data_IF_819404598982
#
_entry.id   IF_819404598982
#
_cell.length_a   1.000
_cell.length_b   1.000
_cell.length_c   1.000
_cell.angle_alpha   90.00
_cell.angle_beta   90.00
_cell.angle_gamma   90.00
#
_symmetry.space_group_name_H-M   'P 1'
#
loop_
_entity.id
_entity.type
_entity.pdbx_description
1 polymer ?
#
# COMPACT_ATOMS: atom_id res chain seq x y z
N UNK A 1 -24.63 -57.95 -32.51
CA UNK A 1 -24.35 -57.19 -31.20
C UNK A 1 -25.28 -56.60 -31.00
N UNK A 2 -25.80 -56.36 -29.68
CA UNK A 2 -27.02 -55.97 -28.79
C UNK A 2 -27.52 -54.74 -29.29
N UNK A 3 -27.82 -53.25 -29.01
CA UNK A 3 -29.40 -53.59 -28.21
C UNK A 3 -30.15 -52.50 -28.56
N UNK A 4 -31.56 -52.91 -28.18
CA UNK A 4 -32.51 -52.07 -28.92
C UNK A 4 -33.30 -50.92 -27.72
N UNK A 5 -33.74 -49.83 -27.69
CA UNK A 5 -35.06 -49.04 -27.48
C UNK A 5 -34.77 -48.18 -26.48
N UNK A 6 -35.39 -47.71 -25.58
CA UNK A 6 -36.63 -46.62 -26.23
C UNK A 6 -36.69 -45.49 -25.33
N UNK A 7 -37.71 -44.72 -25.80
CA UNK A 7 -38.41 -43.42 -24.80
C UNK A 7 -38.30 -43.33 -23.37
N UNK A 8 -38.43 -41.60 -23.88
CA UNK A 8 -39.21 -41.31 -22.54
C UNK A 8 -38.70 -40.18 -21.37
N UNK A 9 -39.29 -39.13 -21.56
CA UNK A 9 -39.65 -37.82 -20.38
C UNK A 9 -38.63 -36.90 -19.78
N UNK A 10 -38.63 -35.89 -19.76
CA UNK A 10 -37.81 -35.10 -18.70
C UNK A 10 -38.43 -35.31 -16.78
N UNK A 11 -36.90 -34.72 -16.46
CA UNK A 11 -37.64 -33.73 -15.37
C UNK A 11 -36.19 -32.86 -15.35
N UNK A 12 -37.12 -31.69 -14.71
CA UNK A 12 -36.11 -30.33 -14.47
C UNK A 12 -35.70 -30.94 -13.43
N UNK A 13 -34.25 -30.86 -12.50
CA UNK A 13 -33.81 -30.09 -11.04
C UNK A 13 -32.53 -30.36 -11.13
N UNK A 14 -32.30 -29.09 -10.56
CA UNK A 14 -30.97 -29.00 -9.49
C UNK A 14 -29.57 -29.62 -9.83
N UNK A 15 -28.68 -28.86 -10.62
CA UNK A 15 -27.38 -29.07 -10.34
C UNK A 15 -26.69 -27.61 -10.85
N UNK A 16 -26.96 -26.58 -10.76
CA UNK A 16 -26.11 -25.89 -11.24
C UNK A 16 -25.80 -24.83 -10.12
N UNK A 17 -25.69 -25.18 -8.41
CA UNK A 17 -25.16 -24.57 -7.42
C UNK A 17 -24.09 -25.29 -6.98
N UNK A 18 -23.14 -25.59 -7.79
CA UNK A 18 -21.51 -25.73 -7.48
C UNK A 18 -20.61 -25.31 -8.31
N UNK A 19 -21.11 -23.44 -9.24
CA UNK A 19 -19.74 -22.84 -9.66
C UNK A 19 -19.79 -21.87 -9.12
N UNK A 20 -20.92 -21.28 -8.49
CA UNK A 20 -20.72 -20.42 -7.68
C UNK A 20 -20.03 -19.31 -6.94
N UNK A 21 -18.96 -20.23 -6.23
CA UNK A 21 -17.94 -20.20 -5.48
C UNK A 21 -16.47 -19.72 -6.22
N UNK A 22 -16.61 -19.95 -6.79
CA UNK A 22 -15.21 -19.52 -7.41
C UNK A 22 -14.82 -18.47 -8.32
N UNK A 23 -16.29 -17.49 -8.56
CA UNK A 23 -16.01 -16.04 -9.52
C UNK A 23 -15.95 -14.90 -7.87
N UNK A 24 -15.29 -15.43 -7.37
CA UNK A 24 -14.79 -13.76 -6.65
C UNK A 24 -14.45 -13.03 -7.48
N UNK A 25 -15.07 -11.82 -7.65
CA UNK A 25 -15.20 -10.50 -8.91
C UNK A 25 -13.78 -9.96 -8.15
N UNK A 26 -12.59 -10.72 -8.66
CA UNK A 26 -11.48 -10.06 -8.24
C UNK A 26 -11.56 -8.77 -8.31
N UNK A 27 -12.01 -7.78 -7.09
CA UNK A 27 -12.01 -6.46 -7.56
C UNK A 27 -10.57 -5.93 -6.92
N UNK A 28 -10.10 -5.21 -8.24
CA UNK A 28 -8.48 -4.89 -8.41
C UNK A 28 -7.97 -4.27 -7.08
N UNK A 29 -9.01 -3.38 -6.37
CA UNK A 29 -8.23 -2.97 -4.91
C UNK A 29 -7.27 -3.94 -4.22
N UNK A 30 -6.27 -3.24 -4.22
CA UNK A 30 -5.05 -3.72 -3.05
C UNK A 30 -5.61 -2.79 -1.78
N UNK A 31 -5.75 -4.18 -0.38
CA UNK A 31 -5.84 -3.75 0.55
C UNK A 31 -4.79 -3.40 0.91
N UNK A 32 -4.38 -2.57 2.18
CA UNK A 32 -3.16 -2.27 2.88
C UNK A 32 -2.96 -2.53 3.80
N UNK A 33 -1.71 -3.53 4.18
CA UNK A 33 -1.93 -4.40 5.34
C UNK A 33 -1.32 -3.84 6.47
N UNK A 34 -1.69 -4.38 7.57
CA UNK A 34 -1.98 -3.60 9.07
C UNK A 34 -0.88 -4.59 10.14
N UNK A 35 0.33 -5.00 9.33
CA UNK A 35 1.10 -5.43 9.83
C UNK A 35 2.30 -5.84 8.91
N UNK A 36 4.27 -5.08 9.36
CA UNK A 36 5.09 -5.20 8.65
C UNK A 36 6.13 -5.50 9.68
N UNK A 37 7.02 -6.46 9.44
CA UNK A 37 7.73 -7.21 9.90
C UNK A 37 9.36 -6.26 9.78
N UNK A 38 9.11 -5.23 9.25
CA UNK A 38 10.03 -3.70 8.71
C UNK A 38 9.87 -2.83 9.63
N UNK A 39 9.09 -3.07 10.19
CA UNK A 39 8.98 -1.71 11.23
C UNK A 39 10.09 -0.96 12.21
N UNK A 40 10.74 -2.63 12.56
CA UNK A 40 12.04 -2.11 13.51
C UNK A 40 12.99 -1.49 12.51
N UNK A 41 13.20 -0.85 11.39
CA UNK A 41 13.63 -0.35 10.96
C UNK A 41 13.40 1.32 10.56
N UNK A 42 12.15 1.46 11.40
CA UNK A 42 12.07 3.26 11.34
C UNK A 42 13.03 4.00 12.33
N UNK A 43 12.84 5.28 12.06
CA UNK A 43 13.74 6.66 12.61
C UNK A 43 13.18 6.40 14.38
N UNK A 44 13.89 6.75 15.08
CA UNK A 44 13.63 6.91 16.40
C UNK A 44 12.76 8.38 16.79
N UNK A 45 13.05 9.08 15.72
CA UNK A 45 12.07 10.32 15.60
C UNK A 45 11.25 10.75 14.48
N UNK A 46 10.23 10.09 14.35
CA UNK A 46 9.19 10.01 13.34
C UNK A 46 8.51 11.65 13.46
N UNK A 47 8.37 12.39 14.49
CA UNK A 47 7.37 13.63 14.83
C UNK A 47 8.49 14.91 13.79
N UNK A 48 9.63 14.84 13.83
CA UNK A 48 10.13 15.73 12.93
C UNK A 48 10.59 15.46 11.70
N UNK A 49 10.06 15.74 10.56
CA UNK A 49 10.31 14.99 9.49
C UNK A 49 9.60 16.29 8.34
N UNK A 50 10.52 16.20 7.47
CA UNK A 50 10.97 17.44 6.26
C UNK A 50 9.42 17.66 5.81
N UNK A 51 8.92 18.86 5.57
CA UNK A 51 8.05 19.25 5.06
C UNK A 51 7.34 18.64 3.10
N UNK A 52 6.11 18.17 3.16
CA UNK A 52 5.43 17.80 1.89
C UNK A 52 6.42 18.80 0.60
N UNK A 53 6.41 19.71 0.89
CA UNK A 53 7.06 20.33 -0.52
C UNK A 53 8.63 20.67 -0.72
N UNK A 54 9.24 19.55 0.24
CA UNK A 54 10.93 19.62 -0.06
C UNK A 54 10.89 18.70 -1.07
N UNK A 55 11.88 19.03 -1.90
CA UNK A 55 11.91 18.45 -3.85
C UNK A 55 12.70 17.24 -3.10
N UNK A 56 13.03 16.61 -3.94
CA UNK A 56 13.85 15.55 -4.39
C UNK A 56 15.69 15.65 -4.17
N UNK A 57 16.00 15.12 -2.89
CA UNK A 57 17.29 15.89 -2.39
C UNK A 57 18.66 15.36 -3.98
N UNK A 58 17.80 14.45 -4.75
CA UNK A 58 18.96 13.89 -5.82
C UNK A 58 18.89 15.18 -6.97
N UNK A 59 17.58 14.64 -7.49
CA UNK A 59 17.37 15.39 -8.83
C UNK A 59 16.38 16.99 -8.67
N UNK A 60 16.07 17.36 -7.76
CA UNK A 60 15.97 18.67 -7.29
C UNK A 60 14.15 18.35 -7.73
N UNK A 61 13.58 17.54 -8.28
CA UNK A 61 12.04 17.54 -8.73
C UNK A 61 11.40 17.75 -7.57
N UNK A 62 10.38 18.56 -8.20
CA UNK A 62 9.16 18.99 -6.86
C UNK A 62 8.13 18.18 -6.37
N UNK A 63 8.10 16.91 -7.43
CA UNK A 63 6.73 16.29 -7.51
C UNK A 63 6.80 15.37 -7.23
N UNK A 64 6.33 14.05 -6.90
CA UNK A 64 6.25 12.75 -6.71
C UNK A 64 7.32 12.33 -5.65
N UNK A 65 7.77 13.40 -3.91
CA UNK A 65 8.52 12.70 -3.26
C UNK A 65 8.30 11.81 -2.66
N UNK A 66 8.66 11.00 -2.03
CA UNK A 66 8.81 10.10 -0.76
C UNK A 66 9.83 10.78 0.45
N UNK A 67 9.21 10.20 1.42
CA UNK A 67 10.50 10.20 2.54
C UNK A 67 10.57 8.99 2.86
N UNK A 68 11.82 9.29 3.11
CA UNK A 68 12.26 7.57 3.83
C UNK A 68 11.87 7.33 5.35
N UNK A 69 11.45 6.61 5.69
CA UNK A 69 10.96 6.33 7.57
C UNK A 69 12.34 5.73 8.34
N UNK A 70 13.56 5.45 7.39
CA UNK A 70 14.42 5.32 8.64
C UNK A 70 15.31 6.29 8.56
N UNK A 71 15.69 6.99 7.29
CA UNK A 71 16.81 8.12 7.84
C UNK A 71 16.22 9.60 7.26
N UNK A 72 14.92 9.88 6.90
CA UNK A 72 14.19 10.97 6.63
C UNK A 72 14.68 11.31 5.42
N UNK A 73 15.74 11.23 4.47
CA UNK A 73 15.83 11.15 3.12
C UNK A 73 14.45 11.53 2.41
N UNK A 74 14.66 12.82 1.21
CA UNK A 74 13.24 12.97 0.39
C UNK A 74 13.81 12.47 -0.72
N UNK A 75 13.18 11.39 -1.60
CA UNK A 75 13.60 11.23 -2.98
C UNK A 75 12.46 11.00 -3.86
N UNK A 76 12.24 11.46 -5.42
CA UNK A 76 11.41 11.34 -6.26
C UNK A 76 11.23 9.50 -6.17
N UNK A 77 9.81 9.39 -6.61
CA UNK A 77 9.26 8.19 -6.81
C UNK A 77 9.94 7.26 -7.61
N UNK A 78 9.43 6.24 -8.16
CA UNK A 78 9.50 5.36 -9.86
C UNK A 78 9.01 5.81 -10.68
N UNK A 79 7.80 7.04 -10.78
CA UNK A 79 7.39 7.51 -11.40
C UNK A 79 8.38 8.78 -12.43
N UNK A 80 9.37 8.95 -11.83
CA UNK A 80 9.61 10.31 -11.92
C UNK A 80 11.43 9.84 -12.44
N UNK A 81 12.71 9.60 -11.55
CA UNK A 81 13.78 9.23 -11.73
C UNK A 81 13.94 7.88 -10.47
N UNK A 82 13.46 7.03 -9.65
CA UNK A 82 13.09 6.20 -9.11
C UNK A 82 14.40 6.46 -7.64
N UNK A 83 14.73 7.83 -7.34
CA UNK A 83 15.73 7.72 -6.70
C UNK A 83 15.73 6.80 -4.98
N UNK A 84 14.43 6.58 -5.03
CA UNK A 84 13.44 6.07 -4.07
C UNK A 84 13.74 4.68 -3.86
N UNK A 85 13.58 4.42 -4.91
CA UNK A 85 13.70 2.91 -5.39
C UNK A 85 15.07 2.48 -5.27
N UNK A 86 16.20 3.36 -5.88
CA UNK A 86 17.55 2.90 -5.76
C UNK A 86 18.07 3.22 -4.42
N UNK A 87 17.26 3.84 -3.40
CA UNK A 87 18.00 4.09 -2.53
C UNK A 87 17.99 2.74 -1.24
N UNK A 88 16.79 2.57 -1.73
CA UNK A 88 16.08 1.04 -0.94
C UNK A 88 17.00 -0.21 -1.27
N UNK A 89 17.39 0.03 -2.36
CA UNK A 89 18.53 -0.96 -2.83
C UNK A 89 19.79 -0.72 -2.43
N UNK A 90 20.21 0.56 -2.27
CA UNK A 90 21.46 0.87 -1.55
C UNK A 90 21.79 0.89 0.07
N UNK A 91 20.82 1.22 0.65
CA UNK A 91 20.96 0.99 2.38
C UNK A 91 19.81 0.04 2.75
N UNK A 92 19.29 -0.93 2.15
CA UNK A 92 17.96 -1.54 2.62
C UNK A 92 16.93 -0.77 4.03
N UNK A 93 16.76 0.19 3.07
CA UNK A 93 15.80 1.27 3.84
C UNK A 93 13.87 0.65 2.94
N UNK A 94 13.74 0.25 3.70
CA UNK A 94 12.07 -0.77 2.94
C UNK A 94 11.13 0.36 3.48
N UNK A 95 10.99 1.38 4.12
CA UNK A 95 9.43 2.12 4.78
C UNK A 95 9.75 3.22 4.03
N UNK A 96 8.43 3.52 3.22
CA UNK A 96 8.77 5.32 2.78
C UNK A 96 7.10 5.68 2.84
N UNK A 97 7.23 7.16 3.39
CA UNK A 97 5.57 7.71 3.00
C UNK A 97 5.84 8.29 1.81
N UNK A 98 4.77 8.44 1.10
CA UNK A 98 4.19 9.18 -0.33
C UNK A 98 4.05 11.09 0.04
N UNK A 99 4.45 12.00 -0.08
CA UNK A 99 4.04 13.09 0.26
C UNK A 99 2.36 13.38 -0.90
N UNK A 100 2.75 12.95 -1.46
CA UNK A 100 1.35 13.17 -2.59
C UNK A 100 -0.15 12.58 -1.94
N UNK A 101 0.02 11.42 -1.19
CA UNK A 101 -1.54 11.26 -0.89
C UNK A 101 -0.92 10.79 0.31
N UNK A 102 0.27 10.46 1.13
CA UNK A 102 0.71 10.37 2.56
C UNK A 102 0.40 8.91 2.87
N UNK A 103 0.26 7.98 1.39
CA UNK A 103 0.48 6.53 1.81
C UNK A 103 1.42 6.03 2.15
N UNK A 104 1.90 4.94 2.82
CA UNK A 104 2.84 4.01 3.31
C UNK A 104 3.29 2.45 2.35
N UNK A 105 5.15 2.92 1.68
CA UNK A 105 4.90 1.65 1.41
C UNK A 105 6.24 1.01 2.15
N UNK A 106 5.76 -0.57 1.91
CA UNK A 106 7.37 -1.15 2.10
C UNK A 106 7.22 -1.98 0.90
N UNK A 107 9.08 -1.82 0.86
CA UNK A 107 9.29 -2.49 -0.75
C UNK A 107 9.80 -3.78 -0.39
N UNK A 108 10.27 -4.39 0.69
CA UNK A 108 11.02 -5.93 0.97
C UNK A 108 9.28 -6.22 1.00
N UNK A 109 8.35 -5.88 1.18
CA UNK A 109 7.02 -6.66 1.15
C UNK A 109 6.18 -6.17 -0.04
N UNK A 110 6.24 -5.54 -1.22
CA UNK A 110 5.56 -4.78 -1.98
C UNK A 110 4.42 -4.68 -1.72
N UNK A 111 4.06 -3.85 -0.91
CA UNK A 111 2.99 -3.83 -0.35
C UNK A 111 2.65 -1.92 0.40
N UNK A 112 1.34 -1.59 0.22
CA UNK A 112 0.92 -0.74 0.98
C UNK A 112 1.13 -0.94 2.18
N UNK A 113 1.33 -0.56 3.65
CA UNK A 113 1.28 -0.43 4.99
C UNK A 113 0.03 0.83 5.23
N UNK A 114 -1.27 -0.02 6.00
CA UNK A 114 -2.23 1.41 6.80
C UNK A 114 -1.37 1.47 7.88
N UNK A 115 -1.34 3.26 7.85
CA UNK A 115 -0.90 3.73 8.46
C UNK A 115 -1.58 4.51 10.26
N UNK A 116 -2.69 4.01 9.81
CA UNK A 116 -4.11 4.51 10.97
C UNK A 116 -3.73 3.27 11.88
N UNK A 117 -3.98 2.00 11.18
CA UNK A 117 -3.92 1.04 12.21
C UNK A 117 -2.22 0.90 12.64
N UNK A 118 -1.62 0.61 12.22
CA UNK A 118 -0.07 0.44 12.32
C UNK A 118 0.54 1.24 13.77
N UNK A 119 0.50 1.15 14.67
CA UNK A 119 0.89 2.15 15.99
C UNK A 119 2.61 3.16 15.56
N UNK A 120 3.34 2.08 15.54
CA UNK A 120 4.74 2.99 15.05
C UNK A 120 4.30 4.04 13.91
N UNK A 121 3.67 3.55 12.76
CA UNK A 121 3.43 4.75 11.82
C UNK A 121 2.78 6.26 11.73
N UNK A 122 1.89 6.10 12.93
CA UNK A 122 0.82 7.07 13.37
C UNK A 122 1.73 8.35 13.77
N UNK A 123 2.94 8.51 14.25
CA UNK A 123 3.58 9.71 14.51
C UNK A 123 4.01 10.17 13.21
N UNK A 124 4.50 9.70 12.25
CA UNK A 124 5.03 10.21 11.07
C UNK A 124 3.55 10.33 10.37
N UNK A 125 2.42 9.76 10.20
CA UNK A 125 0.78 10.05 9.44
C UNK A 125 0.68 11.39 9.99
N UNK A 126 0.33 11.66 11.18
CA UNK A 126 0.01 12.70 11.38
C UNK A 126 0.52 14.20 11.46
N UNK A 127 1.87 13.92 11.57
CA UNK A 127 2.91 15.05 11.22
C UNK A 127 2.90 15.61 9.91
N UNK A 128 2.94 14.62 8.96
CA UNK A 128 3.11 14.97 7.68
C UNK A 128 1.73 15.16 7.02
N UNK A 129 0.43 14.82 7.58
CA UNK A 129 -1.26 15.34 7.75
C UNK A 129 -1.24 16.57 7.87
N UNK A 130 -0.66 17.06 9.23
CA UNK A 130 -1.08 18.32 9.77
C UNK A 130 0.11 19.28 8.57
N UNK A 131 1.16 19.09 8.46
CA UNK A 131 2.27 19.93 7.37
C UNK A 131 1.68 19.89 5.61
N UNK A 132 0.45 18.67 5.79
CA UNK A 132 -0.30 19.18 4.08
C UNK A 132 -1.02 19.89 4.41
N UNK A 133 -1.70 19.60 5.43
CA UNK A 133 -3.39 19.92 4.95
C UNK A 133 -3.67 21.28 6.37
N UNK A 134 -2.85 21.35 6.98
CA UNK A 134 -2.63 22.28 8.44
C UNK A 134 -3.87 22.41 9.35
N UNK A 135 -4.50 20.90 9.90
CA UNK A 135 -4.97 20.13 10.24
C UNK A 135 -5.12 19.18 10.87
N UNK A 136 -5.50 18.42 11.72
CA UNK A 136 -5.18 16.79 12.19
C UNK A 136 -6.29 16.47 11.40
N UNK A 137 -5.42 14.71 11.55
CA UNK A 137 -5.91 13.90 10.47
C UNK A 137 -7.65 13.26 11.04
N UNK A 138 -8.23 12.91 10.18
CA UNK A 138 -10.03 13.00 10.54
C UNK A 138 -9.49 11.31 11.58
N UNK A 139 -10.39 10.97 12.74
CA UNK A 139 -10.40 9.94 13.72
C UNK A 139 -11.19 8.85 12.30
N UNK A 140 -10.30 7.52 12.13
CA UNK A 140 -10.76 6.45 11.90
C UNK A 140 -12.06 5.97 13.40
N UNK A 141 -13.26 5.93 12.68
CA UNK A 141 -14.00 4.73 13.31
C UNK A 141 -13.43 3.78 13.63
N UNK A 142 -13.00 2.91 13.80
CA UNK A 142 -12.97 1.55 14.20
C UNK A 142 -14.15 0.71 14.49
#
# INVERSE_FOLDING_TARGET
MANEASSSSVPIEEDEELSLHLYESESGWVEARTRCDHLASLSSDLAHIPTPDTPCSRCHHPDENWLCLCCKDVLCSRFINKHMLEHYQQRNHCLALSYSDLSVWCFSCDAYLDAQVILPLRPVYETAYILKFGEAPPFRNS
#
